data_IF_807726145384
#
_entry.id   IF_807726145384
#
_cell.length_a   1.000
_cell.length_b   1.000
_cell.length_c   1.000
_cell.angle_alpha   90.00
_cell.angle_beta   90.00
_cell.angle_gamma   90.00
#
_symmetry.space_group_name_H-M   'P 1'
#
loop_
_entity.id
_entity.type
_entity.pdbx_description
1 polymer ?
#
# COMPACT_ATOMS: atom_id res chain seq x y z
N UNK A 1 -18.65 -29.25 -20.25
CA UNK A 1 -18.16 -27.71 -20.05
C UNK A 1 -17.17 -27.19 -19.99
N UNK A 2 -16.93 -26.30 -21.01
CA UNK A 2 -16.19 -26.42 -22.06
C UNK A 2 -14.47 -25.83 -20.58
N UNK A 3 -13.18 -26.24 -20.37
CA UNK A 3 -12.06 -25.99 -19.88
C UNK A 3 -11.24 -24.88 -20.68
N UNK A 4 -11.19 -24.83 -21.87
CA UNK A 4 -10.61 -24.09 -22.54
C UNK A 4 -10.55 -23.01 -22.72
N UNK A 5 -9.66 -21.99 -22.92
CA UNK A 5 -8.65 -20.99 -23.53
C UNK A 5 -8.38 -20.22 -22.03
N UNK A 6 -8.35 -20.45 -21.43
CA UNK A 6 -7.73 -19.60 -20.19
C UNK A 6 -6.12 -19.57 -20.13
N UNK A 7 -5.94 -20.76 -21.07
CA UNK A 7 -4.27 -21.54 -21.06
C UNK A 7 -3.21 -20.69 -21.59
N UNK A 8 -3.53 -20.19 -22.41
CA UNK A 8 -2.72 -19.26 -23.46
C UNK A 8 -1.83 -17.36 -22.90
N UNK A 9 -2.64 -17.28 -21.88
CA UNK A 9 -1.80 -16.02 -21.40
C UNK A 9 -0.42 -15.58 -20.75
N UNK A 10 -0.34 -17.01 -19.65
CA UNK A 10 0.51 -16.84 -18.86
C UNK A 10 1.80 -18.22 -18.70
N UNK A 11 1.47 -19.37 -19.31
CA UNK A 11 2.46 -20.56 -19.47
C UNK A 11 1.95 -21.31 -18.25
N UNK A 12 1.95 -22.31 -18.40
CA UNK A 12 1.31 -23.62 -17.32
C UNK A 12 0.76 -23.15 -16.05
N UNK A 13 1.59 -22.50 -15.24
CA UNK A 13 1.72 -22.03 -13.91
C UNK A 13 1.44 -21.04 -13.04
N UNK A 14 0.53 -20.14 -13.54
CA UNK A 14 0.21 -19.03 -12.60
C UNK A 14 -1.08 -18.45 -13.21
N UNK A 15 -2.39 -18.46 -12.58
CA UNK A 15 -3.75 -17.79 -13.03
C UNK A 15 -3.80 -16.39 -11.96
N UNK A 16 -3.40 -15.51 -11.85
CA UNK A 16 -3.44 -13.89 -11.64
C UNK A 16 -4.88 -13.57 -12.35
N UNK A 17 -6.18 -13.03 -11.66
CA UNK A 17 -7.15 -12.42 -11.69
C UNK A 17 -6.46 -10.65 -11.23
N UNK A 18 -6.61 -10.10 -12.45
CA UNK A 18 -5.64 -8.56 -12.59
C UNK A 18 -7.45 -7.56 -12.52
N UNK A 19 -6.93 -6.90 -11.29
CA UNK A 19 -7.56 -5.09 -10.94
C UNK A 19 -8.29 -4.82 -12.50
N UNK A 20 -9.58 -4.53 -12.89
CA UNK A 20 -9.92 -3.82 -13.60
C UNK A 20 -10.07 -3.68 -15.13
N UNK A 21 -9.87 -5.23 -15.16
CA UNK A 21 -9.81 -5.80 -16.53
C UNK A 21 -10.70 -6.96 -16.63
N UNK A 22 -11.37 -6.96 -17.91
CA UNK A 22 -12.52 -8.28 -18.31
C UNK A 22 -11.61 -9.44 -18.72
N UNK A 23 -11.84 -10.55 -17.80
CA UNK A 23 -11.04 -11.23 -17.93
C UNK A 23 -11.12 -12.19 -18.91
N UNK A 24 -12.06 -12.37 -20.16
CA UNK A 24 -12.51 -12.52 -21.58
C UNK A 24 -11.93 -12.13 -22.52
N UNK A 25 -11.77 -11.01 -22.31
CA UNK A 25 -11.05 -9.80 -23.28
C UNK A 25 -9.30 -9.32 -23.09
N UNK A 26 -9.12 -9.88 -21.83
CA UNK A 26 -7.75 -9.18 -21.08
C UNK A 26 -6.45 -9.29 -22.07
N UNK A 27 -6.08 -8.33 -22.74
CA UNK A 27 -4.77 -8.30 -23.00
C UNK A 27 -3.38 -9.25 -21.92
N UNK A 28 -2.18 -9.56 -22.86
CA UNK A 28 -1.32 -10.35 -21.69
C UNK A 28 -0.45 -9.15 -21.35
N UNK A 29 -0.39 -9.08 -20.22
CA UNK A 29 0.01 -7.74 -19.14
C UNK A 29 1.39 -7.56 -19.69
N UNK A 30 2.14 -6.55 -20.13
CA UNK A 30 3.67 -6.39 -20.12
C UNK A 30 4.23 -6.97 -18.74
N UNK A 31 5.29 -8.36 -18.83
CA UNK A 31 6.30 -8.33 -17.85
C UNK A 31 7.09 -7.66 -17.70
N UNK A 32 7.67 -6.63 -16.97
CA UNK A 32 8.44 -6.03 -16.07
C UNK A 32 9.45 -6.95 -15.63
N UNK A 33 10.87 -6.40 -16.03
CA UNK A 33 12.26 -7.11 -15.81
C UNK A 33 12.86 -6.29 -15.40
N UNK A 34 12.91 -4.66 -15.58
CA UNK A 34 13.72 -3.64 -14.60
C UNK A 34 12.86 -2.37 -14.72
N UNK A 35 13.28 -1.75 -13.78
CA UNK A 35 12.78 -0.37 -13.53
C UNK A 35 13.68 0.71 -13.00
N UNK A 36 13.67 1.87 -13.82
CA UNK A 36 14.68 3.11 -12.85
C UNK A 36 13.94 4.59 -12.98
N UNK A 37 13.75 5.10 -11.94
CA UNK A 37 13.62 7.05 -12.48
C UNK A 37 11.95 6.76 -12.45
N UNK A 38 11.68 6.72 -13.92
CA UNK A 38 9.85 7.40 -14.44
C UNK A 38 9.98 5.52 -15.23
N UNK A 39 11.23 5.15 -15.34
CA UNK A 39 11.07 4.12 -16.72
C UNK A 39 10.36 2.45 -16.19
N UNK A 40 9.64 2.31 -16.84
CA UNK A 40 9.89 0.80 -16.50
C UNK A 40 10.19 -0.14 -18.03
N UNK A 41 10.90 -1.23 -17.93
CA UNK A 41 11.91 -1.74 -18.82
C UNK A 41 11.22 -3.60 -18.99
N UNK A 42 10.66 -3.65 -20.43
CA UNK A 42 10.22 -5.03 -20.50
C UNK A 42 11.21 -6.09 -21.60
N UNK A 43 11.70 -7.04 -21.61
CA UNK A 43 12.68 -7.51 -22.30
C UNK A 43 13.05 -6.56 -23.66
N UNK A 44 11.80 -5.94 -24.34
CA UNK A 44 12.24 -5.22 -25.90
C UNK A 44 11.70 -4.02 -25.57
N UNK A 45 10.94 -3.62 -24.65
CA UNK A 45 10.58 -2.17 -24.66
C UNK A 45 11.06 -1.57 -23.87
N UNK A 46 11.57 0.02 -23.18
CA UNK A 46 11.23 0.84 -22.35
C UNK A 46 9.81 1.89 -22.21
N UNK A 47 9.36 1.82 -20.94
CA UNK A 47 8.32 2.57 -21.08
C UNK A 47 8.36 3.53 -20.04
N UNK A 48 7.47 4.60 -20.03
CA UNK A 48 7.63 5.60 -19.40
C UNK A 48 5.92 5.27 -18.08
N UNK A 49 6.61 4.99 -17.00
CA UNK A 49 5.29 5.08 -16.02
C UNK A 49 4.48 6.50 -15.69
N UNK A 50 3.54 6.91 -16.00
CA UNK A 50 3.20 8.11 -15.93
C UNK A 50 2.43 8.18 -14.89
N UNK A 51 1.21 7.08 -14.31
CA UNK A 51 0.84 7.17 -12.61
C UNK A 51 1.75 6.75 -11.59
N UNK A 52 2.94 6.19 -11.70
CA UNK A 52 3.55 6.25 -10.49
C UNK A 52 3.36 5.17 -9.96
N UNK A 53 2.73 3.69 -10.58
CA UNK A 53 2.30 2.68 -10.17
C UNK A 53 1.38 2.86 -8.82
N UNK A 54 0.73 3.53 -9.55
CA UNK A 54 -0.74 4.00 -8.41
C UNK A 54 -0.03 4.96 -7.02
N UNK A 55 0.77 5.89 -7.86
CA UNK A 55 1.12 7.04 -6.65
C UNK A 55 1.80 6.68 -5.85
N UNK A 56 2.28 5.01 -5.61
CA UNK A 56 3.59 4.43 -4.85
C UNK A 56 4.81 4.61 -5.29
N UNK A 57 5.51 4.91 -6.65
CA UNK A 57 6.77 4.95 -7.05
C UNK A 57 6.53 6.75 -7.21
N UNK A 58 6.25 7.63 -6.04
CA UNK A 58 6.23 8.86 -6.08
C UNK A 58 7.87 9.73 -6.46
N UNK A 59 8.59 8.61 -5.97
CA UNK A 59 10.70 9.23 -5.57
C UNK A 59 10.78 8.65 -6.77
N UNK A 60 10.34 7.22 -8.12
CA UNK A 60 10.28 6.76 -8.65
C UNK A 60 11.68 6.09 -8.51
N UNK A 61 11.69 4.79 -9.79
CA UNK A 61 11.64 3.30 -9.21
C UNK A 61 13.65 3.73 -8.67
N UNK A 62 14.05 2.60 -8.28
CA UNK A 62 15.36 2.36 -7.49
C UNK A 62 15.63 3.52 -6.81
N UNK A 63 15.29 4.78 -6.44
CA UNK A 63 15.73 5.79 -5.61
C UNK A 63 16.70 5.07 -4.25
N UNK A 64 17.92 6.19 -4.50
CA UNK A 64 19.18 5.21 -3.51
C UNK A 64 18.46 5.42 -2.30
N UNK A 65 18.24 6.76 -1.81
CA UNK A 65 18.14 6.75 -0.45
C UNK A 65 17.05 6.25 0.30
N UNK A 66 16.05 5.53 -0.73
CA UNK A 66 15.06 4.67 0.14
C UNK A 66 15.08 3.66 0.02
N UNK A 67 15.89 3.12 -1.24
CA UNK A 67 16.76 1.79 -1.00
C UNK A 67 17.82 1.02 -0.05
N UNK A 68 18.47 2.28 0.42
CA UNK A 68 19.44 1.68 1.40
C UNK A 68 18.89 2.14 2.62
N UNK A 69 17.61 2.95 2.92
CA UNK A 69 16.98 2.59 3.99
C UNK A 69 16.43 1.88 4.49
N UNK A 70 15.90 1.18 3.19
CA UNK A 70 15.16 -0.19 3.59
C UNK A 70 16.28 -1.83 3.58
N UNK A 71 17.18 -1.58 3.22
CA UNK A 71 18.34 -2.66 3.16
C UNK A 71 18.75 -2.71 4.49
N UNK A 72 18.91 -1.28 5.34
CA UNK A 72 19.47 -0.99 6.34
C UNK A 72 18.12 -1.31 7.71
N UNK A 73 17.62 -1.06 7.44
CA UNK A 73 15.96 -1.75 8.56
C UNK A 73 16.22 -3.20 8.32
N UNK A 74 15.75 -3.84 6.98
CA UNK A 74 15.92 -5.62 6.89
C UNK A 74 17.11 -5.69 7.56
N UNK A 75 17.98 -5.46 7.61
CA UNK A 75 19.74 -6.10 8.41
C UNK A 75 19.11 -5.80 9.46
N UNK A 76 18.45 -5.44 10.24
CA UNK A 76 17.89 -5.11 12.19
C UNK A 76 17.32 -6.07 11.67
N UNK A 77 15.94 -5.47 11.36
CA UNK A 77 14.59 -6.87 11.43
C UNK A 77 13.78 -6.28 10.29
N UNK A 78 12.90 -7.36 10.14
CA UNK A 78 12.37 -6.67 8.84
C UNK A 78 10.40 -6.20 8.94
N UNK A 79 9.79 -7.16 10.33
CA UNK A 79 8.77 -6.77 11.18
C UNK A 79 9.04 -7.15 13.03
N UNK A 80 8.46 -5.95 13.46
CA UNK A 80 8.17 -6.08 14.87
C UNK A 80 7.05 -5.12 14.73
N UNK A 81 5.76 -6.57 15.54
CA UNK A 81 4.00 -5.93 15.73
C UNK A 81 4.29 -4.78 16.58
N UNK A 82 2.98 -3.40 16.84
CA UNK A 82 2.80 -2.77 17.66
C UNK A 82 2.25 -2.95 18.71
N UNK A 83 1.89 -4.58 19.24
CA UNK A 83 1.23 -5.03 20.39
C UNK A 83 1.99 -4.69 21.03
N UNK A 84 2.33 -3.92 22.00
CA UNK A 84 3.09 -3.74 23.62
C UNK A 84 4.41 -3.97 23.37
N UNK A 85 5.00 -3.43 21.78
CA UNK A 85 6.54 -3.70 21.12
C UNK A 85 6.40 -2.16 20.53
N UNK A 86 7.85 -1.41 20.06
CA UNK A 86 7.74 -0.41 19.71
C UNK A 86 9.22 -0.46 19.00
N UNK A 87 9.54 0.44 18.06
CA UNK A 87 10.65 0.50 17.11
C UNK A 87 10.97 1.78 16.58
N UNK A 88 12.19 2.34 16.17
CA UNK A 88 12.77 3.71 15.84
C UNK A 88 11.80 4.22 14.98
N UNK A 89 12.16 3.55 13.30
CA UNK A 89 11.27 4.13 12.40
C UNK A 89 9.84 4.48 12.57
N UNK A 90 8.88 4.01 13.20
CA UNK A 90 7.40 4.05 13.87
C UNK A 90 7.49 5.47 14.67
N UNK A 91 8.45 5.34 15.48
CA UNK A 91 8.83 6.81 16.72
C UNK A 91 8.76 7.82 15.70
N UNK A 92 9.99 8.07 15.03
CA UNK A 92 10.24 8.91 13.82
C UNK A 92 9.23 9.46 13.09
N UNK A 93 8.49 8.33 12.75
CA UNK A 93 7.60 8.51 11.75
C UNK A 93 6.15 9.09 12.32
N UNK A 94 6.14 8.61 13.86
CA UNK A 94 4.63 9.35 14.90
C UNK A 94 5.22 11.08 14.30
N UNK A 95 6.52 11.18 15.23
CA UNK A 95 7.21 12.98 15.70
C UNK A 95 6.91 13.53 14.40
N UNK A 96 6.96 13.26 13.18
CA UNK A 96 7.06 13.78 12.15
C UNK A 96 5.42 14.77 11.32
N UNK A 97 4.55 13.05 11.72
CA UNK A 97 3.13 13.01 11.30
C UNK A 97 2.38 14.19 12.58
N UNK A 98 3.01 14.43 13.43
CA UNK A 98 2.64 15.40 14.30
C UNK A 98 2.63 16.67 14.06
N UNK A 99 4.03 16.95 13.45
CA UNK A 99 4.32 18.64 13.22
C UNK A 99 3.73 18.41 11.59
N UNK A 100 3.61 17.63 11.29
CA UNK A 100 2.99 18.39 9.83
C UNK A 100 1.48 18.30 10.08
N UNK A 101 0.75 17.27 10.60
CA UNK A 101 -0.53 17.68 10.90
C UNK A 101 -0.64 18.94 11.65
N UNK A 102 -2.17 19.64 11.34
CA UNK A 102 -2.63 20.73 12.24
C UNK A 102 -3.26 20.19 13.24
N UNK A 103 -3.41 21.23 14.55
CA UNK A 103 -4.42 21.26 15.78
C UNK A 103 -3.38 20.01 16.40
N UNK A 104 -4.33 19.76 17.54
CA UNK A 104 -4.04 18.97 18.75
C UNK A 104 -3.79 17.20 18.24
N UNK A 105 -3.53 17.00 17.17
CA UNK A 105 -3.17 15.52 16.63
C UNK A 105 -1.93 15.11 17.21
N UNK A 106 -2.14 14.54 18.92
CA UNK A 106 -1.03 13.76 19.33
C UNK A 106 -0.57 12.43 18.96
N UNK A 107 -1.50 11.60 18.40
CA UNK A 107 -1.70 10.23 18.33
C UNK A 107 -1.85 9.66 17.22
N UNK A 108 -1.36 8.67 16.80
CA UNK A 108 -1.45 8.32 15.80
C UNK A 108 -1.70 6.47 15.43
N UNK A 109 -2.55 6.09 14.84
CA UNK A 109 -2.96 4.50 14.83
C UNK A 109 -2.72 4.67 13.44
N UNK A 110 -1.94 3.25 13.38
CA UNK A 110 -1.65 2.56 11.73
C UNK A 110 -2.13 1.69 11.18
N UNK A 111 -2.40 1.56 10.41
CA UNK A 111 -2.97 0.52 9.59
C UNK A 111 -2.74 0.05 8.11
N UNK A 112 -3.09 -1.19 7.36
CA UNK A 112 -2.40 -1.80 6.64
C UNK A 112 -2.97 -0.82 5.38
N UNK A 113 -3.95 -0.42 5.81
CA UNK A 113 -4.75 0.36 4.19
C UNK A 113 -5.37 1.65 4.22
N UNK A 114 -5.56 2.41 3.54
CA UNK A 114 -6.79 3.44 3.94
C UNK A 114 -8.21 3.20 3.99
N UNK A 115 -8.80 1.89 3.25
CA UNK A 115 -10.28 1.91 3.63
C UNK A 115 -9.83 1.34 5.54
N UNK A 116 -9.21 0.19 5.51
CA UNK A 116 -9.12 -0.03 7.16
C UNK A 116 -8.81 0.89 7.98
N UNK A 117 -8.02 1.98 7.81
CA UNK A 117 -8.07 3.77 8.27
C UNK A 117 -9.09 4.29 8.58
N UNK A 118 -9.74 4.54 7.53
CA UNK A 118 -11.70 4.95 7.40
C UNK A 118 -12.09 4.39 8.41
N UNK A 119 -12.55 2.64 8.41
CA UNK A 119 -13.21 1.94 9.24
C UNK A 119 -13.43 2.42 11.15
N UNK A 120 -11.71 2.09 11.19
CA UNK A 120 -11.07 2.23 12.26
C UNK A 120 -11.72 3.93 13.08
N UNK A 121 -11.18 4.52 12.15
CA UNK A 121 -12.11 6.31 12.00
C UNK A 121 -13.49 6.30 12.77
N UNK A 122 -13.79 5.32 11.98
CA UNK A 122 -15.37 5.68 12.21
C UNK A 122 -15.86 4.82 13.44
N UNK A 123 -15.13 3.71 13.28
CA UNK A 123 -15.68 2.98 15.07
C UNK A 123 -15.16 3.73 16.13
N UNK A 124 -13.67 4.04 16.36
CA UNK A 124 -13.11 5.28 17.09
C UNK A 124 -14.14 6.44 17.24
N UNK A 125 -14.86 7.36 16.31
CA UNK A 125 -15.60 8.60 16.49
C UNK A 125 -17.20 7.29 16.99
N UNK A 126 -17.67 6.49 16.70
CA UNK A 126 -18.72 5.98 16.89
C UNK A 126 -18.71 5.75 18.62
N UNK A 127 -17.36 5.04 19.59
CA UNK A 127 -17.17 4.96 20.67
C UNK A 127 -16.69 5.64 21.48
N UNK A 128 -16.32 6.69 20.80
CA UNK A 128 -16.19 8.16 21.62
C UNK A 128 -17.75 8.93 21.78
N UNK A 129 -18.31 8.47 20.94
CA UNK A 129 -20.00 9.09 21.28
C UNK A 129 -20.37 8.37 22.11
N UNK A 130 -20.45 7.30 21.82
CA UNK A 130 -21.21 6.42 23.14
C UNK A 130 -20.85 6.48 24.42
N UNK A 131 -19.32 6.91 24.45
CA UNK A 131 -18.59 7.10 25.75
C UNK A 131 -18.97 8.01 26.48
N UNK A 132 -19.14 9.31 25.81
CA UNK A 132 -19.72 10.93 26.08
C UNK A 132 -21.34 10.68 26.59
N UNK A 133 -22.39 9.57 26.21
CA UNK A 133 -23.67 9.50 27.01
C UNK A 133 -24.66 9.91 25.52
N UNK A 134 -23.83 10.43 24.25
CA UNK A 134 -24.70 11.27 23.63
C UNK A 134 -24.90 10.23 22.20
N UNK A 135 -24.70 9.23 22.49
CA UNK A 135 -25.66 7.37 21.89
C UNK A 135 -26.99 7.29 22.33
N UNK A 136 -27.73 8.15 22.55
CA UNK A 136 -29.35 7.92 22.37
C UNK A 136 -30.29 9.53 22.65
N UNK A 137 -30.30 9.93 21.35
CA UNK A 137 -31.52 10.28 21.30
C UNK A 137 -32.51 9.05 20.58
N UNK A 138 -33.23 9.41 22.14
CA UNK A 138 -34.27 8.34 21.96
C UNK A 138 -35.60 9.27 21.27
N UNK A 139 -35.94 8.46 19.61
CA UNK A 139 -36.87 8.73 19.15
C UNK A 139 -38.05 8.01 20.08
#
# INVERSE_FOLDING_TARGET
MRKAKIRIILGDKLMIWYPYVQMKKMKTPYKIVDAEGVYLYTQDNKMIDSVSSWWCMIHGYKNKEINEAMKNQIDQFSHVMLGGLTHEPVLKLSEKLKDFLPGDLDYCFFSDSGSVAVEVALKMALQFNINRGSGRKKQ
#
